data_IF_839676606203
#
_entry.id   IF_839676606203
#
_cell.length_a   1.000
_cell.length_b   1.000
_cell.length_c   1.000
_cell.angle_alpha   90.00
_cell.angle_beta   90.00
_cell.angle_gamma   90.00
#
_symmetry.space_group_name_H-M   'P 1'
#
loop_
_entity.id
_entity.type
_entity.pdbx_description
1 polymer ?
#
# COMPACT_ATOMS: atom_id res chain seq x y z
N UNK A 1 40.92 -20.71 39.55
CA UNK A 1 42.03 -19.75 40.23
C UNK A 1 40.62 -18.77 40.25
N UNK A 2 40.32 -18.41 41.26
CA UNK A 2 40.46 -17.30 42.51
C UNK A 2 41.04 -15.90 41.76
N UNK A 3 40.00 -14.71 42.15
CA UNK A 3 39.66 -14.41 43.06
C UNK A 3 38.60 -12.76 43.19
N UNK A 4 37.94 -13.44 43.60
CA UNK A 4 37.09 -11.92 44.25
C UNK A 4 37.26 -10.06 44.74
N UNK A 5 37.01 -9.46 44.92
CA UNK A 5 36.74 -8.29 46.01
C UNK A 5 36.39 -7.27 45.74
N UNK A 6 35.38 -6.20 45.89
CA UNK A 6 34.61 -5.57 46.76
C UNK A 6 35.90 -4.63 47.32
N UNK A 7 35.29 -2.82 47.55
CA UNK A 7 34.23 -2.44 48.32
C UNK A 7 34.23 -0.43 47.85
N UNK A 8 33.57 -0.13 47.65
CA UNK A 8 32.58 1.01 48.86
C UNK A 8 33.57 1.97 49.64
N UNK A 9 32.33 2.97 49.74
CA UNK A 9 32.27 4.11 50.72
C UNK A 9 32.91 5.42 49.97
N UNK A 10 32.34 6.82 50.21
CA UNK A 10 31.29 7.27 51.14
C UNK A 10 30.63 8.87 50.88
N UNK A 11 30.03 9.23 51.90
CA UNK A 11 28.98 10.02 51.54
C UNK A 11 29.32 11.66 52.09
N UNK A 12 28.57 12.58 51.36
CA UNK A 12 27.70 13.60 51.96
C UNK A 12 28.43 14.89 52.66
N UNK A 13 27.40 15.74 52.93
CA UNK A 13 27.41 17.26 53.79
C UNK A 13 27.73 18.34 52.67
N UNK A 14 26.68 19.22 52.51
CA UNK A 14 25.83 20.48 53.11
C UNK A 14 25.99 21.32 53.19
N UNK A 15 25.41 22.72 52.74
CA UNK A 15 24.48 23.63 52.84
C UNK A 15 25.63 24.37 54.01
N UNK A 16 25.30 26.56 54.31
CA UNK A 16 24.71 26.82 53.26
C UNK A 16 25.06 28.72 53.49
N UNK A 17 24.36 30.01 53.50
CA UNK A 17 23.76 30.96 53.93
C UNK A 17 24.77 32.28 53.30
N UNK A 18 23.92 33.25 52.77
CA UNK A 18 23.59 33.87 53.75
C UNK A 18 22.61 35.51 52.67
N UNK A 19 21.30 35.93 53.22
CA UNK A 19 20.80 36.73 53.50
C UNK A 19 21.76 38.10 53.10
N UNK A 20 20.68 39.53 52.79
CA UNK A 20 19.58 40.06 53.56
C UNK A 20 18.63 40.93 52.61
N UNK A 21 17.46 41.50 52.57
CA UNK A 21 17.84 42.75 52.94
C UNK A 21 16.33 43.16 52.39
N UNK A 22 15.73 44.35 53.28
CA UNK A 22 14.25 45.20 53.26
C UNK A 22 13.72 46.62 52.64
N UNK A 23 13.09 47.21 52.23
CA UNK A 23 12.70 48.28 51.74
C UNK A 23 11.38 48.61 51.40
N UNK A 24 10.41 49.41 51.82
CA UNK A 24 8.89 49.57 52.03
C UNK A 24 8.69 51.02 51.75
N UNK A 25 8.58 51.64 50.90
CA UNK A 25 7.50 52.44 50.65
C UNK A 25 6.59 53.65 50.05
N UNK A 26 5.82 53.64 50.17
CA UNK A 26 4.29 54.09 49.21
C UNK A 26 4.61 55.69 48.77
N UNK A 27 4.62 56.49 47.70
CA UNK A 27 3.06 57.18 47.90
C UNK A 27 3.18 57.94 46.24
N UNK A 28 2.20 58.22 45.72
CA UNK A 28 1.46 58.08 44.37
C UNK A 28 1.79 59.05 43.32
N UNK A 29 1.66 58.97 41.91
CA UNK A 29 1.28 59.76 40.78
C UNK A 29 1.22 59.05 39.53
N UNK A 30 -0.06 59.21 39.16
CA UNK A 30 -0.39 58.34 37.28
C UNK A 30 0.56 59.17 36.21
N UNK A 31 0.34 58.59 36.00
CA UNK A 31 0.39 58.75 34.42
C UNK A 31 1.22 57.37 33.65
N UNK A 32 0.40 56.87 32.45
CA UNK A 32 0.42 55.87 31.21
C UNK A 32 1.06 56.55 30.36
N UNK A 33 2.63 54.92 30.66
CA UNK A 33 3.10 55.29 29.26
C UNK A 33 2.57 54.00 28.16
N UNK A 34 2.27 54.72 26.99
CA UNK A 34 1.28 53.78 25.66
C UNK A 34 2.54 53.03 25.57
N UNK A 35 3.38 52.21 25.25
CA UNK A 35 3.90 51.47 24.39
C UNK A 35 4.76 49.80 24.95
N UNK A 36 4.04 49.27 25.33
CA UNK A 36 3.94 48.26 25.56
C UNK A 36 2.61 47.22 25.11
N UNK A 37 3.02 46.32 24.20
CA UNK A 37 1.32 45.66 23.28
C UNK A 37 0.81 44.84 24.79
N UNK A 38 1.89 44.09 25.71
CA UNK A 38 0.97 43.26 26.58
C UNK A 38 0.95 43.76 27.54
N UNK A 39 -1.09 44.53 27.04
CA UNK A 39 -2.32 44.04 28.14
C UNK A 39 -3.36 44.96 27.40
N UNK A 40 -3.57 44.34 26.83
CA UNK A 40 -6.00 44.56 26.89
C UNK A 40 -6.80 43.03 27.13
N UNK A 41 -6.98 42.60 28.24
CA UNK A 41 -7.63 42.05 27.92
C UNK A 41 -9.39 43.11 27.89
N UNK A 42 -9.61 42.91 26.99
CA UNK A 42 -11.32 43.04 27.13
C UNK A 42 -12.03 42.01 26.42
N UNK A 43 -12.86 41.17 26.58
CA UNK A 43 -13.61 40.24 26.36
C UNK A 43 -14.47 40.64 24.82
N UNK A 44 -14.15 39.94 23.85
CA UNK A 44 -15.47 39.60 22.97
C UNK A 44 -15.60 38.14 22.55
N UNK A 45 -16.42 37.15 23.39
CA UNK A 45 -17.10 36.17 23.01
C UNK A 45 -17.39 36.04 21.50
N UNK A 46 -16.56 35.19 20.99
CA UNK A 46 -16.86 34.42 19.91
C UNK A 46 -16.27 33.44 19.34
N UNK A 47 -16.57 32.11 20.30
CA UNK A 47 -16.19 31.22 19.61
C UNK A 47 -14.99 30.41 19.08
N UNK A 48 -14.04 30.74 19.92
CA UNK A 48 -12.84 29.39 19.67
C UNK A 48 -13.39 28.03 19.92
N UNK A 49 -13.51 27.56 19.52
CA UNK A 49 -13.74 25.95 19.18
C UNK A 49 -12.22 25.29 19.01
N UNK A 50 -11.93 24.46 19.79
CA UNK A 50 -10.39 24.06 19.75
C UNK A 50 -10.50 23.44 18.10
N UNK A 51 -9.20 23.14 18.07
CA UNK A 51 -8.78 22.39 16.03
C UNK A 51 -9.91 21.10 16.11
N UNK A 52 -11.00 21.55 16.43
CA UNK A 52 -12.16 20.01 16.46
C UNK A 52 -12.85 20.14 15.33
N UNK A 53 -12.60 20.65 13.75
CA UNK A 53 -13.17 20.73 12.87
C UNK A 53 -12.47 19.34 11.92
N UNK A 54 -12.15 18.81 12.38
CA UNK A 54 -10.51 17.67 11.59
C UNK A 54 -11.76 16.00 11.49
N UNK A 55 -13.31 16.48 11.46
CA UNK A 55 -13.49 15.31 11.08
C UNK A 55 -13.13 14.65 9.89
N UNK A 56 -12.67 13.03 10.02
CA UNK A 56 -12.67 12.48 8.74
C UNK A 56 -14.08 12.67 7.93
N UNK A 57 -14.09 13.67 6.51
CA UNK A 57 -14.91 13.32 5.91
C UNK A 57 -15.16 12.02 5.13
N UNK A 58 -13.93 11.72 4.98
CA UNK A 58 -13.65 10.62 3.28
C UNK A 58 -12.20 9.99 4.38
N UNK A 59 -12.28 8.72 3.46
CA UNK A 59 -11.27 7.57 3.56
C UNK A 59 -10.50 7.27 2.26
N UNK A 60 -9.30 7.29 2.00
CA UNK A 60 -8.56 6.75 0.50
C UNK A 60 -8.04 5.36 1.38
N UNK A 61 -8.17 4.39 0.50
CA UNK A 61 -7.19 2.98 0.41
C UNK A 61 -6.14 4.02 -0.27
N UNK A 62 -4.57 2.87 0.45
CA UNK A 62 -3.47 3.95 -0.20
C UNK A 62 -2.59 2.00 0.34
N UNK A 63 -1.96 1.86 -1.12
CA UNK A 63 -1.94 2.87 -2.24
C UNK A 63 -3.25 2.45 -2.93
N UNK A 64 -3.18 3.26 -4.02
CA UNK A 64 -3.98 3.29 -4.76
C UNK A 64 -3.82 1.96 -5.79
N UNK A 65 -2.68 1.52 -6.04
CA UNK A 65 -2.75 0.10 -6.56
C UNK A 65 -1.58 -0.51 -5.90
N UNK A 66 -2.00 -1.73 -5.38
CA UNK A 66 -1.18 -2.53 -4.38
C UNK A 66 -0.13 -3.57 -5.44
N UNK A 67 1.14 -3.78 -5.55
CA UNK A 67 1.27 -4.57 -6.50
C UNK A 67 1.73 -5.98 -5.50
N UNK A 68 1.03 -7.17 -5.62
CA UNK A 68 1.65 -8.54 -5.17
C UNK A 68 2.72 -9.33 -6.17
N UNK A 69 3.01 -10.56 -5.75
CA UNK A 69 3.85 -10.98 -6.60
C UNK A 69 3.59 -12.44 -5.92
N UNK A 70 3.55 -13.45 -6.81
CA UNK A 70 3.34 -15.23 -6.92
C UNK A 70 4.85 -15.51 -6.17
N UNK A 71 4.77 -16.62 -6.32
CA UNK A 71 5.77 -17.02 -5.14
C UNK A 71 5.62 -18.74 -4.71
N UNK A 72 6.59 -19.84 -5.12
CA UNK A 72 6.26 -21.11 -4.53
C UNK A 72 6.23 -21.48 -3.49
N UNK A 73 7.07 -20.50 -2.40
CA UNK A 73 7.06 -21.14 -0.96
C UNK A 73 5.77 -21.00 -0.18
N UNK A 74 5.30 -22.23 -0.13
CA UNK A 74 4.38 -22.45 1.20
C UNK A 74 4.33 -22.29 2.31
N UNK A 75 5.91 -22.13 3.11
CA UNK A 75 5.62 -21.81 4.28
C UNK A 75 5.05 -20.85 4.88
N UNK A 76 4.82 -20.48 6.46
CA UNK A 76 4.27 -19.96 7.24
C UNK A 76 5.22 -18.56 7.04
N UNK A 77 6.29 -18.62 7.08
CA UNK A 77 7.40 -17.37 6.66
C UNK A 77 7.52 -17.32 5.19
N UNK A 78 6.73 -17.74 4.36
CA UNK A 78 7.08 -17.92 2.83
C UNK A 78 6.93 -16.63 1.89
N UNK A 79 6.50 -15.60 2.69
CA UNK A 79 6.05 -13.99 1.92
C UNK A 79 6.99 -13.15 2.87
N UNK A 80 6.65 -11.77 2.12
CA UNK A 80 7.41 -10.60 2.72
C UNK A 80 6.40 -9.45 2.31
N UNK A 81 6.44 -8.13 2.98
CA UNK A 81 5.85 -6.92 2.52
C UNK A 81 6.67 -6.38 1.15
N UNK A 82 6.00 -6.11 0.15
CA UNK A 82 5.90 -5.45 -0.85
C UNK A 82 6.61 -3.28 -0.25
N UNK A 83 7.09 -3.19 -0.83
CA UNK A 83 7.97 -1.85 -0.85
C UNK A 83 7.12 -1.03 -0.72
N UNK A 84 7.34 0.04 0.19
CA UNK A 84 5.99 0.93 0.69
C UNK A 84 6.70 2.55 0.57
N UNK A 85 7.87 2.66 0.29
CA UNK A 85 8.67 3.12 -0.16
C UNK A 85 9.38 3.14 -1.90
N UNK A 86 9.11 4.42 -2.77
CA UNK A 86 10.41 4.13 -3.46
C UNK A 86 11.33 3.61 -3.36
N UNK A 87 12.43 3.75 -2.60
CA UNK A 87 13.62 3.19 -2.04
C UNK A 87 13.77 2.65 -1.36
N UNK A 88 13.35 1.60 -0.87
CA UNK A 88 13.41 0.70 0.10
C UNK A 88 14.98 0.67 0.67
N UNK A 89 15.11 -0.56 1.72
CA UNK A 89 15.92 -0.21 1.98
C UNK A 89 16.68 -2.19 1.76
N UNK A 90 17.61 -2.16 1.04
CA UNK A 90 17.95 -3.45 0.66
C UNK A 90 17.93 -4.37 1.65
N UNK A 91 17.60 -5.88 0.61
CA UNK A 91 17.02 -6.94 2.04
C UNK A 91 18.45 -7.64 2.00
N UNK A 92 19.04 -8.03 2.55
CA UNK A 92 19.98 -9.52 3.21
C UNK A 92 19.86 -10.55 2.37
N UNK A 93 21.09 -10.80 1.70
CA UNK A 93 21.29 -12.00 0.71
C UNK A 93 20.67 -13.58 1.27
N UNK A 94 19.50 -13.42 0.34
CA UNK A 94 18.65 -15.03 1.05
C UNK A 94 17.07 -14.27 1.43
N UNK A 95 17.22 -12.91 1.32
CA UNK A 95 15.41 -13.13 2.38
C UNK A 95 14.09 -13.34 1.22
N UNK A 96 14.46 -13.10 -0.14
CA UNK A 96 13.42 -13.48 -1.00
C UNK A 96 13.45 -15.16 -1.50
N UNK A 97 13.83 -15.53 -0.52
CA UNK A 97 14.01 -17.37 -0.93
C UNK A 97 13.55 -18.20 0.34
N UNK A 98 12.74 -18.79 1.14
CA UNK A 98 12.68 -19.97 2.35
C UNK A 98 14.35 -20.63 1.81
N UNK A 99 14.10 -21.52 2.77
CA UNK A 99 15.44 -22.62 3.39
C UNK A 99 15.71 -23.57 2.36
N UNK A 100 14.20 -23.93 1.73
CA UNK A 100 14.30 -25.07 0.58
C UNK A 100 14.39 -24.11 -0.60
N UNK A 101 14.95 -23.13 -0.89
CA UNK A 101 14.76 -22.32 -2.20
C UNK A 101 13.89 -21.92 -2.75
N UNK A 102 12.46 -22.24 -2.52
CA UNK A 102 11.36 -21.43 -3.06
C UNK A 102 11.13 -20.02 -2.71
N UNK A 103 11.10 -19.62 -4.24
CA UNK A 103 10.65 -17.84 -3.87
C UNK A 103 9.21 -17.85 -2.62
N UNK A 104 9.80 -16.98 -1.86
CA UNK A 104 8.81 -15.85 -0.88
C UNK A 104 7.81 -15.14 -1.94
N UNK A 105 6.74 -15.36 -1.59
CA UNK A 105 5.46 -14.06 -2.20
C UNK A 105 5.84 -12.79 -1.65
N UNK A 106 5.24 -11.97 -2.92
CA UNK A 106 5.35 -10.61 -2.01
C UNK A 106 3.46 -9.74 -2.11
N UNK A 107 3.76 -9.66 -0.69
CA UNK A 107 2.32 -9.15 -0.35
C UNK A 107 2.06 -7.57 -0.58
N UNK A 108 1.21 -7.24 -1.14
CA UNK A 108 0.35 -5.82 -0.73
C UNK A 108 -0.27 -5.50 0.24
N UNK A 109 0.40 -4.64 1.23
CA UNK A 109 -0.35 -4.03 2.23
C UNK A 109 -1.03 -2.78 2.01
N UNK A 110 -2.24 -2.46 2.52
CA UNK A 110 -2.72 -1.92 2.19
C UNK A 110 -3.53 -1.26 3.47
N UNK A 111 -3.67 0.44 3.32
CA UNK A 111 -3.79 1.20 4.89
C UNK A 111 -5.08 2.00 4.28
N UNK A 112 -5.82 2.35 5.55
CA UNK A 112 -7.08 3.61 5.51
C UNK A 112 -6.24 4.85 5.71
N UNK A 113 -6.21 6.27 4.70
CA UNK A 113 -6.00 7.52 5.38
C UNK A 113 -7.35 8.29 5.07
N UNK A 114 -7.84 8.91 6.44
CA UNK A 114 -8.90 9.60 6.51
C UNK A 114 -8.59 11.37 5.90
N UNK A 115 -9.03 11.48 5.69
CA UNK A 115 -9.12 13.30 4.94
C UNK A 115 -10.53 13.70 5.38
N UNK A 116 -9.94 15.17 5.46
CA UNK A 116 -11.04 16.45 5.78
C UNK A 116 -11.60 16.87 4.96
N UNK A 117 -12.67 17.53 4.80
CA UNK A 117 -13.40 18.11 3.48
C UNK A 117 -12.91 19.12 2.77
N UNK A 118 -11.70 19.31 2.98
CA UNK A 118 -10.31 19.71 2.38
C UNK A 118 -9.69 19.55 1.59
N UNK A 119 -9.92 18.05 1.54
CA UNK A 119 -8.85 16.77 1.08
C UNK A 119 -7.16 16.90 1.61
N UNK A 120 -7.28 17.39 3.32
CA UNK A 120 -5.76 17.35 3.37
C UNK A 120 -6.11 16.02 4.88
N UNK A 121 -4.73 15.00 4.56
CA UNK A 121 -4.87 13.56 5.24
C UNK A 121 -5.16 14.39 6.69
N UNK A 122 -6.08 13.75 7.75
CA UNK A 122 -6.05 13.86 9.37
C UNK A 122 -4.98 13.00 9.89
N UNK A 123 -5.09 11.62 9.69
CA UNK A 123 -4.62 10.33 10.10
C UNK A 123 -4.88 9.16 9.54
N UNK A 124 -4.20 8.43 9.88
CA UNK A 124 -4.28 6.53 9.59
C UNK A 124 -5.52 6.02 10.25
N UNK A 125 -6.33 5.47 9.87
CA UNK A 125 -7.75 4.85 10.36
C UNK A 125 -7.68 3.34 10.77
N UNK A 126 -7.30 2.94 12.00
CA UNK A 126 -6.58 1.77 11.98
C UNK A 126 -7.96 1.12 13.68
N UNK A 127 -8.20 -0.11 13.05
CA UNK A 127 -9.13 -0.92 14.52
C UNK A 127 -8.44 -0.79 16.09
N UNK A 128 -7.52 -0.01 16.13
CA UNK A 128 -7.00 0.34 17.80
C UNK A 128 -8.05 1.61 18.19
N UNK A 129 -8.26 2.63 16.75
CA UNK A 129 -8.86 4.03 17.03
C UNK A 129 -10.41 3.42 17.61
N UNK A 130 -10.78 4.24 18.64
CA UNK A 130 -12.05 3.96 19.46
C UNK A 130 -13.57 4.33 18.26
N UNK A 131 -14.46 3.04 18.84
CA UNK A 131 -15.54 3.18 17.88
C UNK A 131 -15.39 2.87 16.45
N UNK A 132 -14.12 2.27 16.24
CA UNK A 132 -13.98 1.87 14.58
C UNK A 132 -13.60 0.50 13.93
N UNK A 133 -14.98 0.68 13.11
CA UNK A 133 -14.96 -0.74 12.95
C UNK A 133 -14.60 -0.56 10.98
N UNK A 134 -13.85 -1.87 10.76
CA UNK A 134 -13.65 -1.64 9.28
C UNK A 134 -13.86 -3.53 9.05
N UNK A 135 -14.74 -3.43 7.17
CA UNK A 135 -14.50 -4.50 6.91
C UNK A 135 -13.68 -4.53 5.21
N UNK A 136 -12.45 -4.90 5.20
CA UNK A 136 -11.98 -5.13 3.59
C UNK A 136 -12.81 -6.49 2.92
N UNK A 137 -12.82 -5.77 1.60
CA UNK A 137 -12.93 -6.73 0.36
C UNK A 137 -12.45 -7.00 -0.59
N UNK A 138 -12.12 -7.37 -1.29
CA UNK A 138 -11.15 -8.25 -2.07
C UNK A 138 -11.49 -9.17 -3.47
N UNK A 139 -11.63 -8.56 -4.77
CA UNK A 139 -12.56 -9.46 -5.36
C UNK A 139 -11.49 -9.34 -6.68
N UNK A 140 -10.20 -10.49 -6.94
CA UNK A 140 -8.91 -10.65 -7.81
C UNK A 140 -10.39 -11.82 -8.56
N UNK A 141 -9.24 -11.63 -10.41
CA UNK A 141 -9.57 -12.37 -11.12
C UNK A 141 -8.62 -12.46 -12.38
N UNK A 142 -8.66 -13.84 -12.60
CA UNK A 142 -8.08 -13.81 -13.87
C UNK A 142 -8.46 -14.03 -15.57
N UNK A 143 -8.25 -13.19 -16.45
CA UNK A 143 -9.43 -13.01 -17.39
C UNK A 143 -8.15 -13.99 -18.74
N UNK A 144 -6.81 -13.57 -18.60
CA UNK A 144 -5.99 -14.00 -19.72
C UNK A 144 -6.63 -15.16 -20.61
N UNK A 145 -7.06 -15.94 -20.06
CA UNK A 145 -7.51 -17.42 -21.53
C UNK A 145 -8.74 -16.72 -21.87
N UNK A 146 -9.46 -16.35 -21.70
CA UNK A 146 -10.86 -15.62 -22.22
C UNK A 146 -10.33 -14.35 -23.50
N UNK A 147 -9.50 -13.81 -22.88
CA UNK A 147 -8.55 -12.68 -23.55
C UNK A 147 -8.62 -12.60 -25.06
N UNK A 148 -7.95 -11.55 -25.99
CA UNK A 148 -7.53 -11.64 -26.98
C UNK A 148 -6.22 -11.95 -26.87
N UNK A 149 -5.65 -12.61 -28.29
CA UNK A 149 -3.92 -12.86 -28.12
C UNK A 149 -3.53 -11.57 -28.45
N UNK A 150 -1.79 -11.67 -27.33
CA UNK A 150 -1.02 -9.92 -27.90
C UNK A 150 0.42 -10.16 -28.92
N UNK A 151 0.28 -9.25 -29.73
CA UNK A 151 1.07 -9.48 -30.98
C UNK A 151 1.81 -8.23 -30.46
N UNK A 152 1.35 -6.77 -30.55
CA UNK A 152 1.68 -5.76 -30.11
C UNK A 152 1.00 -5.04 -29.26
N UNK A 153 1.55 -3.94 -28.51
CA UNK A 153 0.82 -2.92 -28.06
C UNK A 153 -0.49 -1.99 -29.04
N UNK A 154 -1.97 -1.95 -28.80
CA UNK A 154 -2.65 -1.25 -29.44
C UNK A 154 -2.61 -0.24 -29.82
N UNK A 155 -2.03 0.45 -28.88
CA UNK A 155 -1.81 2.08 -29.12
C UNK A 155 -0.87 2.72 -29.92
N UNK A 156 0.29 1.90 -30.42
CA UNK A 156 1.19 2.27 -31.13
C UNK A 156 0.96 2.26 -32.86
N UNK A 157 1.61 3.06 -33.43
CA UNK A 157 1.26 3.35 -35.05
C UNK A 157 1.64 2.11 -36.07
N UNK A 158 2.29 1.32 -35.00
CA UNK A 158 2.76 -0.35 -36.01
C UNK A 158 1.52 -1.05 -35.75
N UNK A 159 0.64 -1.08 -34.50
CA UNK A 159 -0.58 -2.23 -34.84
C UNK A 159 -1.17 -1.24 -36.37
N UNK A 160 -0.93 -0.72 -36.61
CA UNK A 160 -1.75 -0.16 -38.20
C UNK A 160 -1.27 -1.33 -38.93
N UNK A 161 -0.25 -1.81 -39.17
CA UNK A 161 0.00 -2.12 -40.40
C UNK A 161 -0.49 -3.46 -40.23
N UNK A 162 -1.21 -3.59 -41.82
CA UNK A 162 -1.78 -4.53 -42.11
C UNK A 162 -1.42 -6.46 -42.46
N UNK A 163 0.18 -5.94 -41.84
CA UNK A 163 0.92 -6.85 -42.40
C UNK A 163 0.88 -8.25 -40.49
N UNK A 164 0.93 -6.94 -39.56
CA UNK A 164 0.94 -7.66 -38.49
C UNK A 164 -0.29 -8.98 -38.34
N UNK A 165 -0.13 -9.71 -37.52
CA UNK A 165 -1.34 -10.47 -37.48
C UNK A 165 -2.60 -9.79 -36.22
N UNK A 166 -3.62 -10.14 -36.65
CA UNK A 166 -4.42 -9.24 -35.68
C UNK A 166 -4.68 -10.04 -34.81
N UNK A 167 -5.12 -9.35 -33.25
CA UNK A 167 -4.88 -9.98 -31.95
C UNK A 167 -6.43 -10.97 -31.84
N UNK A 168 -6.40 -11.71 -32.42
CA UNK A 168 -7.81 -12.70 -32.45
C UNK A 168 -8.18 -13.08 -30.97
N UNK A 169 -9.44 -14.34 -30.37
CA UNK A 169 -9.65 -14.26 -28.91
C UNK A 169 -8.45 -15.60 -28.61
N UNK A 170 -8.30 -15.06 -27.94
CA UNK A 170 -7.33 -16.42 -27.09
C UNK A 170 -8.84 -17.67 -27.22
N UNK A 171 -8.19 -18.90 -26.76
CA UNK A 171 -9.12 -20.55 -26.84
C UNK A 171 -10.36 -20.18 -28.12
N UNK A 172 -10.36 -19.59 -29.18
CA UNK A 172 -11.81 -19.51 -29.84
C UNK A 172 -12.60 -20.30 -30.03
N UNK A 173 -12.20 -21.98 -29.92
CA UNK A 173 -13.16 -23.07 -30.10
C UNK A 173 -14.01 -23.03 -28.54
N UNK A 174 -13.94 -22.35 -27.69
CA UNK A 174 -14.59 -23.06 -25.92
C UNK A 174 -15.81 -21.63 -26.18
N UNK A 175 -16.93 -22.22 -26.23
CA UNK A 175 -18.15 -21.35 -26.82
C UNK A 175 -18.74 -20.94 -25.57
N UNK A 176 -18.68 -21.55 -24.39
CA UNK A 176 -18.73 -21.29 -22.71
C UNK A 176 -17.24 -20.23 -22.53
N UNK A 177 -17.28 -19.21 -22.75
CA UNK A 177 -16.30 -17.77 -22.48
C UNK A 177 -16.21 -17.60 -21.10
N UNK A 178 -17.59 -18.09 -20.27
CA UNK A 178 -17.33 -17.68 -18.52
C UNK A 178 -16.31 -18.82 -18.16
N UNK A 179 -16.22 -19.74 -18.46
CA UNK A 179 -15.91 -20.72 -17.95
C UNK A 179 -13.62 -20.67 -18.14
N UNK A 180 -13.48 -20.03 -18.71
CA UNK A 180 -12.27 -19.98 -19.09
C UNK A 180 -11.50 -17.89 -18.29
N UNK A 181 -12.71 -18.14 -17.39
CA UNK A 181 -12.19 -16.62 -16.57
C UNK A 181 -12.44 -17.51 -15.01
N UNK A 182 -11.25 -17.18 -14.41
CA UNK A 182 -11.25 -17.74 -12.94
C UNK A 182 -11.59 -16.42 -12.35
N UNK A 183 -12.80 -16.91 -11.54
CA UNK A 183 -13.09 -15.74 -10.68
C UNK A 183 -13.63 -16.60 -9.31
N UNK A 184 -12.97 -16.05 -8.22
CA UNK A 184 -13.49 -17.03 -6.97
C UNK A 184 -14.17 -16.21 -6.25
N UNK A 185 -14.82 -15.08 -6.70
CA UNK A 185 -15.47 -13.89 -6.52
C UNK A 185 -14.97 -13.35 -5.61
N UNK A 186 -15.93 -12.10 -4.98
CA UNK A 186 -15.83 -11.33 -4.18
C UNK A 186 -15.21 -12.14 -2.45
N UNK A 187 -14.20 -11.69 -1.98
CA UNK A 187 -13.92 -11.89 -0.38
C UNK A 187 -14.31 -11.05 0.09
N UNK A 188 -14.13 -11.23 1.43
CA UNK A 188 -14.23 -10.35 2.94
C UNK A 188 -13.56 -10.52 4.08
N UNK A 189 -12.96 -9.41 5.00
CA UNK A 189 -12.54 -9.72 5.91
C UNK A 189 -12.72 -8.64 7.09
N UNK A 190 -13.33 -8.79 8.16
CA UNK A 190 -13.56 -7.71 9.25
C UNK A 190 -11.97 -7.68 10.02
N UNK A 191 -11.64 -6.73 10.16
CA UNK A 191 -10.25 -5.78 10.25
C UNK A 191 -9.90 -6.37 11.48
N UNK A 192 -10.75 -6.70 12.34
CA UNK A 192 -10.40 -6.92 13.91
C UNK A 192 -10.08 -8.84 13.95
N UNK A 193 -10.50 -9.44 12.67
CA UNK A 193 -10.42 -10.81 12.61
C UNK A 193 -8.58 -11.27 12.63
N UNK A 194 -7.65 -10.15 13.53
CA UNK A 194 -6.65 -11.09 13.53
C UNK A 194 -6.30 -12.57 13.22
N UNK A 195 -5.31 -13.19 12.57
CA UNK A 195 -4.63 -14.45 12.76
C UNK A 195 -6.04 -15.25 11.60
N UNK A 196 -7.01 -14.45 11.15
CA UNK A 196 -7.84 -15.02 10.09
C UNK A 196 -7.17 -15.11 8.94
N UNK A 197 -7.17 -15.74 7.65
CA UNK A 197 -7.28 -16.05 5.84
C UNK A 197 -7.85 -16.37 5.99
N UNK A 198 -8.09 -15.32 4.55
CA UNK A 198 -9.36 -15.75 3.55
C UNK A 198 -8.85 -16.14 2.60
N UNK A 199 -8.85 -17.38 1.62
CA UNK A 199 -8.53 -17.71 0.73
C UNK A 199 -9.19 -17.60 -0.84
N UNK A 200 -8.42 -17.09 -1.93
CA UNK A 200 -9.32 -16.59 -3.43
C UNK A 200 -9.38 -18.04 -4.16
N UNK A 201 -10.23 -18.58 -3.19
CA UNK A 201 -10.49 -20.30 -3.92
C UNK A 201 -11.81 -19.94 -4.53
N UNK A 202 -12.20 -20.96 -5.24
CA UNK A 202 -13.71 -21.42 -6.07
C UNK A 202 -13.67 -20.56 -7.52
N UNK A 203 -12.50 -20.15 -8.04
CA UNK A 203 -12.29 -19.67 -9.22
C UNK A 203 -11.71 -20.72 -10.07
N UNK A 204 -12.34 -21.86 -10.84
CA UNK A 204 -12.13 -22.93 -12.32
C UNK A 204 -11.66 -22.59 -13.37
N UNK A 205 -10.71 -23.02 -14.26
CA UNK A 205 -10.18 -23.20 -15.16
C UNK A 205 -11.14 -24.16 -16.29
N UNK A 206 -11.68 -23.96 -16.98
CA UNK A 206 -13.06 -24.69 -17.60
C UNK A 206 -13.48 -25.18 -17.00
N UNK A 207 -13.83 -24.78 -15.65
CA UNK A 207 -14.57 -25.52 -14.95
C UNK A 207 -14.47 -26.89 -14.53
N UNK A 208 -12.74 -27.07 -14.39
CA UNK A 208 -12.26 -28.28 -14.59
C UNK A 208 -11.42 -28.73 -13.00
N UNK A 209 -10.55 -27.29 -13.28
CA UNK A 209 -9.24 -27.39 -12.47
C UNK A 209 -9.24 -26.26 -11.66
N UNK A 210 -9.20 -25.86 -10.39
CA UNK A 210 -9.26 -25.17 -9.49
C UNK A 210 -8.26 -24.28 -9.04
N UNK A 211 -8.13 -23.12 -9.22
CA UNK A 211 -7.49 -21.95 -9.32
C UNK A 211 -6.91 -21.23 -8.06
N UNK A 212 -6.81 -21.70 -7.49
CA UNK A 212 -6.48 -20.37 -6.42
C UNK A 212 -5.46 -19.13 -6.64
N UNK A 213 -6.55 -17.73 -6.30
CA UNK A 213 -5.35 -16.68 -6.77
C UNK A 213 -4.50 -15.94 -6.18
N UNK A 214 -4.89 -16.67 -4.51
CA UNK A 214 -4.12 -16.16 -3.24
C UNK A 214 -4.83 -16.18 -1.87
N UNK A 215 -4.69 -15.19 -1.38
CA UNK A 215 -5.12 -15.16 0.24
C UNK A 215 -5.14 -13.61 0.55
N UNK A 216 -5.54 -13.08 1.78
CA UNK A 216 -5.80 -12.11 2.22
C UNK A 216 -5.97 -12.74 3.62
N UNK A 217 -5.33 -11.32 4.51
CA UNK A 217 -5.33 -11.28 5.96
C UNK A 217 -5.06 -10.20 6.67
N UNK A 218 -5.63 -9.65 7.57
CA UNK A 218 -5.17 -8.48 8.41
C UNK A 218 -3.53 -8.47 9.69
N UNK A 219 -3.41 -7.47 9.39
CA UNK A 219 -2.53 -6.96 10.15
C UNK A 219 -2.58 -6.57 11.83
N UNK A 220 -1.69 -6.50 13.23
CA UNK A 220 -2.53 -6.65 14.17
C UNK A 220 -3.30 -4.91 14.24
N UNK A 221 -2.57 -4.23 13.34
CA UNK A 221 -3.42 -2.77 12.89
C UNK A 221 -4.27 -2.84 12.28
N UNK A 222 -5.09 -3.91 11.80
CA UNK A 222 -6.47 -4.04 11.02
C UNK A 222 -5.57 -3.88 9.62
N UNK A 223 -4.67 -3.32 8.72
CA UNK A 223 -4.61 -3.39 7.76
C UNK A 223 -4.65 -4.52 6.90
N UNK A 224 -4.87 -4.81 5.81
CA UNK A 224 -4.84 -5.36 5.23
C UNK A 224 -3.58 -6.09 4.39
N UNK A 225 -3.82 -6.99 4.54
CA UNK A 225 -2.20 -7.75 3.30
C UNK A 225 -2.96 -8.85 2.09
N UNK A 226 -2.54 -8.61 1.26
CA UNK A 226 -3.39 -9.74 0.21
C UNK A 226 -1.60 -9.98 -0.33
N UNK A 227 -2.09 -11.44 -0.54
CA UNK A 227 -0.80 -12.20 -1.61
C UNK A 227 -1.47 -13.16 -2.53
N UNK A 228 -0.50 -12.90 -3.75
CA UNK A 228 -0.76 -13.62 -5.19
C UNK A 228 -0.58 -15.56 -4.73
N UNK A 229 -1.37 -16.14 -5.90
CA UNK A 229 -1.16 -17.47 -5.63
C UNK A 229 0.25 -18.02 -5.81
N UNK A 230 0.58 -19.04 -5.78
CA UNK A 230 1.76 -19.74 -5.79
C UNK A 230 2.65 -20.02 -6.91
N UNK A 231 2.05 -19.07 -8.50
CA UNK A 231 3.15 -19.21 -9.32
C UNK A 231 2.76 -20.58 -9.98
N UNK A 232 1.53 -20.93 -9.79
CA UNK A 232 1.23 -22.46 -10.58
C UNK A 232 0.77 -22.14 -12.13
N UNK A 233 0.66 -22.76 -13.04
CA UNK A 233 0.40 -22.50 -14.45
C UNK A 233 0.26 -23.94 -15.29
N UNK A 234 -0.67 -23.97 -15.99
CA UNK A 234 -0.59 -25.45 -16.34
C UNK A 234 -1.75 -25.51 -18.05
N UNK A 235 -1.68 -26.97 -18.27
CA UNK A 235 -3.05 -27.03 -19.12
C UNK A 235 -3.82 -28.55 -18.86
N UNK A 236 -5.32 -28.32 -18.59
CA UNK A 236 -5.61 -29.86 -17.88
C UNK A 236 -5.34 -30.47 -19.32
N UNK A 237 -5.70 -30.31 -20.17
CA UNK A 237 -5.62 -31.74 -21.77
C UNK A 237 -3.99 -31.83 -21.82
N UNK A 238 -2.69 -31.34 -20.48
CA UNK A 238 -1.64 -31.29 -21.11
C UNK A 238 -1.25 -30.82 -22.54
N UNK A 239 -1.39 -29.67 -22.93
CA UNK A 239 -0.92 -29.72 -24.16
C UNK A 239 0.31 -28.51 -24.13
N UNK A 240 1.31 -28.73 -25.62
CA UNK A 240 2.67 -28.13 -25.30
C UNK A 240 2.13 -26.35 -25.47
N UNK A 241 3.15 -26.10 -24.90
CA UNK A 241 3.15 -24.39 -24.91
C UNK A 241 3.81 -24.23 -26.68
N UNK A 242 2.91 -23.40 -27.15
CA UNK A 242 2.71 -22.94 -28.16
C UNK A 242 3.62 -21.59 -28.96
N UNK A 243 3.99 -21.06 -28.03
CA UNK A 243 4.32 -19.52 -28.04
C UNK A 243 4.47 -18.60 -26.17
N UNK A 244 5.34 -18.04 -26.54
CA UNK A 244 5.99 -17.28 -25.37
C UNK A 244 4.81 -16.05 -24.60
N UNK A 245 3.62 -15.84 -25.37
CA UNK A 245 2.47 -14.92 -25.04
C UNK A 245 1.42 -15.49 -25.18
N UNK A 246 0.92 -16.45 -26.59
CA UNK A 246 -0.75 -17.01 -26.59
C UNK A 246 -0.38 -18.44 -26.70
N UNK A 247 -0.87 -18.94 -25.38
CA UNK A 247 -1.13 -20.40 -25.25
C UNK A 247 -2.87 -20.48 -25.53
N UNK A 248 -3.43 -21.88 -25.71
CA UNK A 248 -4.30 -22.48 -25.78
C UNK A 248 -4.52 -23.37 -24.85
N UNK A 249 -5.45 -23.57 -24.34
CA UNK A 249 -6.17 -24.38 -22.97
C UNK A 249 -5.08 -24.14 -21.85
N UNK A 250 -4.06 -22.77 -21.45
CA UNK A 250 -3.48 -23.11 -20.43
C UNK A 250 -4.37 -21.97 -19.86
N UNK A 251 -3.86 -21.87 -18.45
CA UNK A 251 -4.00 -20.72 -17.28
C UNK A 251 -2.91 -20.89 -16.72
N UNK A 252 -2.92 -19.44 -15.71
CA UNK A 252 -2.03 -19.09 -14.48
C UNK A 252 -2.74 -18.89 -13.21
N UNK A 253 -2.21 -18.57 -12.40
CA UNK A 253 -2.43 -17.85 -11.03
C UNK A 253 -2.22 -16.40 -10.65
N UNK A 254 -1.90 -15.94 -11.63
CA UNK A 254 -1.65 -14.56 -11.43
C UNK A 254 -3.12 -13.74 -11.44
N UNK A 255 -3.47 -12.92 -11.23
CA UNK A 255 -4.94 -11.87 -11.26
C UNK A 255 -4.45 -10.55 -11.13
N UNK A 256 -5.86 -10.01 -10.72
CA UNK A 256 -5.66 -8.55 -10.61
C UNK A 256 -7.45 -8.26 -9.99
N UNK A 257 -7.46 -7.20 -9.34
CA UNK A 257 -9.15 -6.88 -9.08
C UNK A 257 -9.14 -5.62 -7.69
N UNK A 258 -10.58 -5.13 -7.23
CA UNK A 258 -10.50 -4.13 -6.90
C UNK A 258 -10.34 -4.71 -5.19
N UNK A 259 -9.58 -3.35 -4.51
CA UNK A 259 -9.72 -3.23 -3.10
C UNK A 259 -10.98 -2.25 -2.40
N UNK A 260 -11.53 -2.85 -1.53
CA UNK A 260 -12.52 -2.20 -1.00
C UNK A 260 -12.27 -2.20 0.46
N UNK A 261 -13.13 -0.92 0.87
CA UNK A 261 -13.39 -1.21 2.37
C UNK A 261 -14.34 -0.87 2.96
N UNK A 262 -15.15 -1.28 3.82
CA UNK A 262 -16.58 -0.42 4.41
C UNK A 262 -16.08 -0.39 6.16
N UNK A 263 -16.59 1.13 6.72
CA UNK A 263 -15.62 1.94 7.36
C UNK A 263 -16.91 2.78 8.11
N UNK A 264 -16.83 2.37 9.67
CA UNK A 264 -17.80 3.01 10.63
C UNK A 264 -16.93 3.42 11.79
N UNK A 265 -16.84 4.85 11.91
CA UNK A 265 -16.87 5.61 12.84
C UNK A 265 -17.14 6.20 13.93
N UNK A 266 -17.53 6.24 15.46
CA UNK A 266 -18.90 6.49 16.53
C UNK A 266 -20.06 6.54 15.45
N UNK A 267 -20.28 4.71 15.08
CA UNK A 267 -21.54 4.51 14.20
C UNK A 267 -21.99 5.40 13.22
N UNK A 268 -21.06 5.98 12.86
CA UNK A 268 -21.24 6.59 11.71
C UNK A 268 -20.56 5.72 10.00
N UNK A 269 -21.12 5.44 9.40
CA UNK A 269 -20.50 5.23 8.25
C UNK A 269 -19.80 6.56 6.94
N UNK A 270 -18.30 5.82 7.10
CA UNK A 270 -17.57 7.23 6.01
C UNK A 270 -17.15 6.47 4.76
N UNK A 271 -17.68 7.18 3.92
CA UNK A 271 -17.09 7.10 2.49
C UNK A 271 -15.68 6.69 2.18
N UNK A 272 -15.51 5.71 1.37
CA UNK A 272 -14.06 5.13 1.15
C UNK A 272 -13.94 4.91 -0.33
N UNK A 273 -12.52 5.47 -0.87
CA UNK A 273 -11.88 5.45 -2.50
C UNK A 273 -11.49 4.32 -2.38
N UNK A 274 -12.32 3.31 -3.54
CA UNK A 274 -11.00 2.21 -3.51
C UNK A 274 -9.48 1.97 -4.10
N UNK A 275 -9.15 0.97 -3.76
CA UNK A 275 -7.79 0.47 -4.53
C UNK A 275 -7.75 -0.79 -5.71
N UNK A 276 -6.85 -0.82 -6.28
CA UNK A 276 -6.44 -2.02 -7.22
C UNK A 276 -5.66 -2.37 -6.86
N UNK A 277 -5.53 -4.21 -6.59
CA UNK A 277 -4.23 -5.20 -6.34
C UNK A 277 -4.04 -5.53 -7.13
N UNK A 278 -2.76 -5.57 -7.99
CA UNK A 278 -2.34 -6.19 -9.46
C UNK A 278 -1.32 -7.24 -8.87
N UNK A 279 -1.15 -8.25 -9.22
CA UNK A 279 -0.52 -9.55 -9.10
C UNK A 279 0.48 -9.69 -10.40
N UNK A 280 2.03 -10.05 -9.69
CA UNK A 280 2.72 -10.20 -11.20
C UNK A 280 3.49 -11.02 -11.18
N UNK A 281 4.70 -11.85 -11.63
CA UNK A 281 5.74 -12.44 -11.70
C UNK A 281 6.58 -12.00 -10.62
N UNK A 282 7.20 -12.68 -10.06
CA UNK A 282 8.82 -12.76 -8.97
C UNK A 282 9.41 -11.44 -9.41
N UNK A 283 9.53 -10.72 -8.72
CA UNK A 283 10.41 -9.58 -8.44
C UNK A 283 11.91 -10.18 -8.40
N UNK A 284 12.87 -10.86 -9.51
CA UNK A 284 14.10 -11.54 -9.38
C UNK A 284 15.22 -10.81 -9.21
N UNK A 285 15.26 -9.81 -9.21
CA UNK A 285 15.83 -8.14 -9.10
C UNK A 285 15.57 -6.85 -8.59
N UNK A 286 14.99 -7.01 -7.01
CA UNK A 286 14.26 -6.28 -6.58
C UNK A 286 15.01 -4.77 -6.35
N UNK A 287 16.58 -5.07 -6.23
CA UNK A 287 17.17 -3.85 -6.37
C UNK A 287 17.47 -3.23 -7.14
N UNK A 288 17.29 -3.76 -8.56
CA UNK A 288 17.55 -3.25 -9.77
C UNK A 288 16.13 -3.00 -10.10
N UNK A 289 16.37 -1.63 -10.79
CA UNK A 289 14.91 -0.39 -11.19
C UNK A 289 15.38 -0.56 -12.59
N UNK A 290 14.30 -0.41 -13.44
CA UNK A 290 14.26 0.13 -14.84
C UNK A 290 14.42 1.28 -14.63
N UNK A 291 14.66 2.13 -16.13
CA UNK A 291 14.66 3.59 -16.06
C UNK A 291 13.54 4.15 -16.13
N UNK A 292 12.54 3.69 -16.75
CA UNK A 292 10.69 4.11 -16.91
C UNK A 292 9.93 3.06 -15.71
N UNK A 293 9.30 3.19 -14.89
CA UNK A 293 8.62 2.40 -13.83
C UNK A 293 7.21 2.60 -14.14
N UNK A 294 6.37 1.66 -13.57
CA UNK A 294 4.96 2.08 -14.01
C UNK A 294 4.76 3.62 -13.33
N UNK A 295 4.79 3.77 -11.88
CA UNK A 295 5.48 5.12 -11.49
C UNK A 295 5.09 6.41 -12.63
N UNK A 296 6.47 6.20 -13.40
CA UNK A 296 6.66 7.16 -13.87
C UNK A 296 6.17 6.93 -15.27
N UNK A 297 5.40 6.14 -15.63
CA UNK A 297 4.05 6.49 -16.90
C UNK A 297 3.09 6.47 -16.33
N UNK A 298 2.25 6.29 -14.73
CA UNK A 298 1.15 6.99 -14.58
C UNK A 298 1.30 8.58 -14.28
N UNK A 299 2.86 8.56 -13.79
CA UNK A 299 2.42 10.17 -13.47
C UNK A 299 2.74 10.89 -15.02
N UNK A 300 3.40 10.69 -16.10
CA UNK A 300 3.41 11.45 -17.73
C UNK A 300 1.60 11.61 -17.89
N UNK A 301 1.45 9.96 -18.13
CA UNK A 301 -0.40 9.89 -17.90
C UNK A 301 -0.95 11.23 -17.74
N UNK A 302 -1.12 10.67 -16.07
CA UNK A 302 -1.90 11.98 -15.15
C UNK A 302 -1.42 13.32 -15.49
N UNK A 303 -0.21 14.09 -16.22
CA UNK A 303 0.35 15.10 -16.48
C UNK A 303 -0.34 15.72 -18.04
N UNK A 304 -0.12 14.28 -18.55
CA UNK A 304 -0.75 14.83 -20.28
C UNK A 304 -2.08 14.64 -20.10
N UNK A 305 -2.78 14.13 -19.42
CA UNK A 305 -4.29 14.17 -19.18
C UNK A 305 -4.98 15.92 -18.40
N UNK A 306 -3.63 16.49 -17.66
CA UNK A 306 -4.37 17.36 -17.34
C UNK A 306 -4.98 17.32 -15.85
N UNK A 307 -4.51 16.25 -15.02
CA UNK A 307 -5.30 16.07 -14.04
C UNK A 307 -4.15 15.55 -13.01
N UNK A 308 -3.04 15.98 -13.28
CA UNK A 308 -2.02 16.58 -12.59
C UNK A 308 -1.00 17.49 -13.25
N UNK A 309 -0.35 18.57 -12.52
CA UNK A 309 -0.09 19.58 -12.80
C UNK A 309 1.54 19.10 -13.15
N UNK A 310 2.35 19.35 -14.28
CA UNK A 310 3.39 19.38 -14.43
C UNK A 310 4.86 20.45 -13.76
N UNK A 311 5.53 19.97 -13.18
CA UNK A 311 6.03 20.82 -12.11
C UNK A 311 6.55 22.20 -12.40
N UNK A 312 6.23 23.37 -11.63
CA UNK A 312 6.96 24.32 -12.32
C UNK A 312 8.15 24.63 -11.94
N UNK A 313 8.51 24.05 -11.22
CA UNK A 313 10.07 23.95 -11.29
C UNK A 313 10.79 22.26 -10.99
N UNK A 314 11.86 22.26 -12.13
CA UNK A 314 12.48 20.96 -12.02
C UNK A 314 13.73 20.64 -11.01
N UNK A 315 13.17 20.04 -10.30
CA UNK A 315 14.25 19.74 -9.12
C UNK A 315 15.44 18.61 -9.18
N UNK A 316 16.37 18.92 -9.26
CA UNK A 316 17.07 17.52 -9.46
C UNK A 316 17.26 16.46 -8.59
N UNK A 317 17.12 16.37 -7.45
CA UNK A 317 16.66 15.31 -6.58
C UNK A 317 15.63 14.68 -6.79
N UNK A 318 14.44 15.32 -7.03
CA UNK A 318 12.90 14.61 -7.27
C UNK A 318 13.26 14.43 -8.47
N UNK A 319 14.13 15.02 -9.65
CA UNK A 319 13.06 14.88 -10.82
C UNK A 319 14.03 13.99 -11.96
N UNK A 320 15.68 14.70 -11.50
CA UNK A 320 16.93 14.19 -12.80
C UNK A 320 17.66 12.45 -11.52
N UNK A 321 17.84 12.95 -10.77
CA UNK A 321 18.28 11.92 -9.92
C UNK A 321 18.16 10.86 -9.80
N UNK A 322 16.77 10.69 -9.47
CA UNK A 322 16.49 8.91 -9.40
C UNK A 322 16.34 8.52 -10.65
N UNK A 323 16.57 9.19 -12.04
CA UNK A 323 16.30 8.39 -13.31
C UNK A 323 18.31 8.07 -13.76
N UNK A 324 18.88 8.82 -13.26
CA UNK A 324 20.72 8.75 -13.32
C UNK A 324 21.18 7.45 -12.73
N UNK A 325 20.57 7.30 -11.62
CA UNK A 325 20.93 6.22 -10.58
C UNK A 325 19.92 4.86 -10.57
N UNK A 326 18.80 4.84 -11.69
CA UNK A 326 19.17 3.81 -12.38
C UNK A 326 19.85 3.33 -14.20
N UNK A 327 20.92 4.22 -13.68
CA UNK A 327 22.13 3.42 -15.05
C UNK A 327 22.80 2.91 -14.36
N UNK A 328 23.16 3.30 -13.18
CA UNK A 328 24.02 2.79 -12.90
C UNK A 328 23.98 1.62 -11.33
#
# INVERSE_FOLDING_TARGET
MRTNRRREHGSAVSDPNGESGKGNRHDPSGHADPSNPNDRNDRNDRNGRPADDARIARIKIHPAIGIARVGNSTRPDGWYYAPETPNPKVAPPGAYKDRDGAIKRQAARFRLFGYDAAGRVVREVTVGDAATSVRWGVHVANRKAGWYEFHLPLDIPDSRDPRIKPSVRRNPQVADRGSLVIDPGRKTIDASAHGTTVPFDGGRFLGRVDVPLGEMHTDALGRLVVLGGHGTSGSPDRLPLASVTNNTGWYDDVSDGPVTAEVTIDGVRVPVDPAWVVVGPPNFAPDVRTLRTLYDLLFDVFVTEKQLPFPARVSFGEHIEPILRRFC
#
